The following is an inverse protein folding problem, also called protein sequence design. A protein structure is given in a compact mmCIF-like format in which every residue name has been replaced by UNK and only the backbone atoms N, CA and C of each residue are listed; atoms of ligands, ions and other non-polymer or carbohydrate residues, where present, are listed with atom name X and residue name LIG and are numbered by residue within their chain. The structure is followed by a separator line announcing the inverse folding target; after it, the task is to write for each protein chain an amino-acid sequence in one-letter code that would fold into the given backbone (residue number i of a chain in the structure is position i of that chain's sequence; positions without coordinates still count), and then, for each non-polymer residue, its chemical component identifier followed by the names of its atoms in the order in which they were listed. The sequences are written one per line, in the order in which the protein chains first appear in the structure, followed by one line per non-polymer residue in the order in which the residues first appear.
data_IF_929177173417
#
_entry.id   IF_929177173417
#
_cell.length_a   1.000
_cell.length_b   1.000
_cell.length_c   1.000
_cell.angle_alpha   90.00
_cell.angle_beta   90.00
_cell.angle_gamma   90.00
#
_symmetry.space_group_name_H-M   'P 1'
#
loop_
_entity.id
_entity.type
_entity.pdbx_description
1 polymer ?
#
# COMPACT_ATOMS: atom_id res chain seq x y z
N UNK A 1 21.98 21.99 36.53
CA UNK A 1 22.55 22.95 37.29
C UNK A 1 21.26 24.12 37.52
N UNK A 2 21.05 24.33 38.42
CA UNK A 2 19.72 25.61 38.72
C UNK A 2 20.49 27.09 39.48
N UNK A 3 21.37 27.30 39.05
CA UNK A 3 22.22 28.35 39.02
C UNK A 3 23.16 29.26 38.13
N UNK A 4 23.68 30.21 38.09
CA UNK A 4 23.80 30.97 36.99
C UNK A 4 24.91 31.79 37.61
N UNK A 5 25.85 32.62 36.50
CA UNK A 5 27.09 33.56 36.80
C UNK A 5 26.95 34.61 35.16
N UNK A 6 27.06 35.63 36.05
CA UNK A 6 26.78 36.41 34.71
C UNK A 6 27.75 36.63 33.59
N UNK A 7 29.08 35.95 34.49
CA UNK A 7 30.75 36.13 33.03
C UNK A 7 31.28 34.98 32.77
N UNK A 8 31.76 35.12 31.55
CA UNK A 8 32.02 33.88 30.82
C UNK A 8 33.37 33.70 31.66
N UNK A 9 33.69 32.21 31.85
CA UNK A 9 34.89 31.36 32.73
C UNK A 9 35.36 30.75 31.88
N UNK A 10 36.84 30.93 31.24
CA UNK A 10 37.57 29.86 30.55
C UNK A 10 37.62 27.93 31.73
N UNK A 11 37.93 28.24 32.86
CA UNK A 11 38.01 27.22 33.64
C UNK A 11 36.75 26.79 33.32
N UNK A 12 35.44 26.88 33.65
CA UNK A 12 33.85 26.86 33.60
C UNK A 12 33.79 26.06 32.54
N UNK A 13 33.98 26.51 31.24
CA UNK A 13 33.66 26.21 30.16
C UNK A 13 34.64 25.36 29.97
N UNK A 14 35.71 24.79 29.89
CA UNK A 14 36.58 23.57 29.78
C UNK A 14 35.94 22.58 30.60
N UNK A 15 35.78 23.03 32.02
CA UNK A 15 35.00 21.62 32.85
C UNK A 15 33.49 21.35 32.42
N UNK A 16 32.53 22.28 31.89
CA UNK A 16 31.36 21.56 31.13
C UNK A 16 31.82 20.89 29.83
N UNK A 17 32.54 21.49 28.76
CA UNK A 17 33.45 20.57 27.59
C UNK A 17 33.63 19.19 28.38
N UNK A 18 34.35 18.96 29.28
CA UNK A 18 34.87 17.79 29.61
C UNK A 18 34.20 17.09 30.14
N UNK A 19 32.82 17.39 30.95
CA UNK A 19 31.75 16.69 31.07
C UNK A 19 30.81 15.94 29.77
N UNK A 20 30.85 17.06 29.18
CA UNK A 20 29.98 16.98 27.08
C UNK A 20 30.59 15.96 26.97
N UNK A 21 31.44 15.91 27.11
CA UNK A 21 32.59 14.45 25.48
C UNK A 21 32.99 13.77 26.56
N UNK A 22 32.41 13.53 27.69
CA UNK A 22 32.51 11.96 28.40
C UNK A 22 30.44 11.78 28.63
N UNK A 23 30.02 11.73 27.72
CA UNK A 23 28.73 11.54 27.27
C UNK A 23 28.04 12.20 28.33
N UNK A 24 27.87 12.96 29.20
CA UNK A 24 27.33 13.55 30.88
C UNK A 24 26.41 14.80 29.71
N UNK A 25 25.04 14.71 29.95
CA UNK A 25 23.78 15.73 29.50
C UNK A 25 24.10 16.63 30.38
N UNK A 26 24.42 18.16 30.20
CA UNK A 26 24.40 19.16 31.01
C UNK A 26 23.39 19.70 30.45
N UNK A 27 22.40 20.82 31.50
CA UNK A 27 21.70 21.05 31.59
C UNK A 27 21.30 22.24 32.70
N UNK A 28 21.36 23.53 32.00
CA UNK A 28 21.51 25.10 33.15
C UNK A 28 20.32 25.95 32.79
N UNK A 29 20.01 26.61 33.74
CA UNK A 29 19.20 27.64 33.90
C UNK A 29 19.42 28.98 33.42
N UNK A 30 18.44 29.02 32.24
CA UNK A 30 18.82 30.55 31.41
C UNK A 30 19.52 32.04 32.38
N UNK A 31 18.40 32.09 33.25
CA UNK A 31 18.66 33.72 34.21
C UNK A 31 16.91 34.15 34.89
N UNK A 32 17.41 34.76 35.75
CA UNK A 32 16.30 35.51 36.02
C UNK A 32 16.15 37.06 35.78
N UNK A 33 16.64 37.38 35.08
CA UNK A 33 17.34 39.02 34.81
C UNK A 33 15.87 39.28 33.70
N UNK A 34 15.30 38.97 33.46
CA UNK A 34 14.44 39.11 33.26
C UNK A 34 13.90 39.23 31.21
N UNK A 35 12.79 38.91 30.51
CA UNK A 35 13.13 38.67 29.15
C UNK A 35 14.02 39.66 28.45
N UNK A 36 14.30 39.34 26.94
CA UNK A 36 15.17 39.98 26.70
C UNK A 36 16.68 40.09 26.76
N UNK A 37 16.74 39.98 28.21
CA UNK A 37 18.16 39.39 28.89
C UNK A 37 19.42 38.54 28.54
N UNK A 38 20.27 38.30 28.01
CA UNK A 38 20.87 36.92 27.56
C UNK A 38 20.91 35.72 28.14
N UNK A 39 20.79 34.65 27.79
CA UNK A 39 21.46 33.45 28.70
C UNK A 39 22.81 33.76 29.27
N UNK A 40 22.76 33.36 30.53
CA UNK A 40 24.11 33.52 31.62
C UNK A 40 24.71 31.49 31.99
N UNK A 41 25.73 31.99 32.27
CA UNK A 41 26.74 30.49 31.92
C UNK A 41 26.19 30.09 33.17
N UNK A 42 26.43 28.58 32.88
CA UNK A 42 26.94 27.88 32.23
C UNK A 42 25.91 27.45 31.20
N UNK A 43 24.62 28.24 31.19
CA UNK A 43 23.69 27.15 29.95
C UNK A 43 23.84 28.48 28.87
N UNK A 44 24.61 29.12 28.96
CA UNK A 44 24.74 30.20 27.51
C UNK A 44 26.25 29.13 26.82
N UNK A 45 26.83 27.98 27.24
CA UNK A 45 27.82 27.18 26.56
C UNK A 45 26.82 26.35 25.47
N UNK A 46 27.49 25.78 24.70
CA UNK A 46 27.07 25.25 23.77
C UNK A 46 26.89 23.69 23.99
N UNK A 47 27.83 23.10 24.82
CA UNK A 47 28.08 21.71 25.11
C UNK A 47 26.65 21.97 27.02
N UNK A 48 25.99 22.91 27.04
CA UNK A 48 25.42 22.79 27.87
C UNK A 48 23.30 23.09 27.28
N UNK A 49 22.37 22.61 27.79
CA UNK A 49 21.32 23.15 27.09
C UNK A 49 20.50 24.17 28.31
N UNK A 50 20.46 25.03 27.38
CA UNK A 50 19.81 26.51 28.50
C UNK A 50 17.92 25.79 28.47
N UNK A 51 17.64 26.33 29.30
CA UNK A 51 15.83 26.28 29.68
C UNK A 51 15.89 27.75 30.16
N UNK A 52 14.42 28.12 29.82
CA UNK A 52 13.93 29.12 29.97
C UNK A 52 12.54 28.80 30.65
N UNK A 53 12.35 29.43 31.25
CA UNK A 53 10.85 29.57 32.40
C UNK A 53 9.10 29.97 31.66
N UNK A 54 8.32 28.71 31.90
CA UNK A 54 7.01 29.33 31.22
C UNK A 54 6.34 29.26 32.49
N UNK A 55 4.93 30.02 32.57
CA UNK A 55 3.85 30.14 33.50
C UNK A 55 3.23 29.32 33.06
N UNK A 56 2.01 28.88 33.87
CA UNK A 56 0.49 28.08 33.36
C UNK A 56 0.28 28.11 32.70
N UNK A 57 0.13 29.27 31.99
CA UNK A 57 -0.54 29.95 30.60
C UNK A 57 0.28 30.13 28.78
N UNK A 58 1.13 28.80 29.34
CA UNK A 58 2.49 28.47 28.55
C UNK A 58 3.00 29.80 27.80
N UNK A 59 2.91 30.77 28.67
CA UNK A 59 3.70 32.59 28.09
C UNK A 59 5.08 32.09 28.96
N UNK A 60 5.92 32.65 28.13
CA UNK A 60 7.65 32.62 29.09
C UNK A 60 7.27 33.94 29.92
N UNK A 61 7.41 33.40 31.15
CA UNK A 61 8.26 33.83 32.49
C UNK A 61 8.34 35.30 32.40
N UNK A 62 8.08 36.23 32.87
CA UNK A 62 8.35 37.80 33.30
C UNK A 62 9.98 38.24 33.51
N UNK A 63 10.28 37.35 34.25
CA UNK A 63 11.75 36.99 34.89
C UNK A 63 12.61 36.14 34.25
N UNK A 64 12.13 35.41 33.06
CA UNK A 64 13.18 34.18 32.62
C UNK A 64 14.20 35.32 30.82
N UNK A 65 15.59 34.79 31.04
CA UNK A 65 16.27 35.45 30.52
C UNK A 65 16.03 34.65 29.08
N UNK A 66 16.54 35.26 27.97
CA UNK A 66 15.99 34.61 26.56
C UNK A 66 17.06 34.91 25.64
N UNK A 67 17.14 34.44 24.32
CA UNK A 67 17.92 34.66 23.50
C UNK A 67 18.42 33.23 23.11
N UNK A 68 19.57 33.32 21.85
CA UNK A 68 19.78 32.02 20.76
C UNK A 68 20.10 30.99 21.54
N UNK A 69 20.64 31.14 22.49
CA UNK A 69 21.18 29.99 23.65
C UNK A 69 20.11 28.98 24.19
N UNK A 70 18.96 29.57 24.36
CA UNK A 70 18.30 28.09 24.73
C UNK A 70 17.23 27.48 23.84
N UNK A 71 17.11 26.67 24.34
CA UNK A 71 17.07 25.22 23.83
C UNK A 71 15.80 24.69 24.02
N UNK A 72 15.44 24.55 25.47
CA UNK A 72 13.92 24.03 25.73
C UNK A 72 13.37 25.21 27.11
N UNK A 73 12.13 24.94 27.13
CA UNK A 73 11.45 25.99 28.33
C UNK A 73 10.34 24.64 29.16
N UNK A 74 10.10 24.62 30.28
CA UNK A 74 9.87 24.45 30.78
C UNK A 74 8.65 25.00 32.12
N UNK A 75 7.79 24.37 32.68
CA UNK A 75 7.24 25.46 34.11
C UNK A 75 8.19 25.70 34.95
N UNK A 76 8.26 26.90 35.50
CA UNK A 76 9.12 27.68 36.10
C UNK A 76 8.61 28.39 37.17
N UNK A 77 7.24 29.02 36.91
CA UNK A 77 6.36 29.69 37.86
C UNK A 77 5.61 29.07 38.53
N UNK A 78 5.52 29.26 39.88
CA UNK A 78 4.86 28.69 41.06
C UNK A 78 4.71 27.17 41.14
N UNK A 79 6.09 27.00 41.26
CA UNK A 79 6.45 25.36 40.94
C UNK A 79 6.37 25.13 42.44
N UNK A 80 5.45 24.29 42.71
CA UNK A 80 5.49 23.07 43.99
C UNK A 80 6.43 22.01 43.82
N UNK A 81 7.86 21.86 45.09
CA UNK A 81 8.77 21.18 45.23
C UNK A 81 8.43 20.90 46.68
N UNK A 82 9.67 19.64 46.86
CA UNK A 82 9.85 19.37 48.09
C UNK A 82 11.09 20.65 48.97
N UNK A 83 10.80 20.83 50.16
CA UNK A 83 11.71 21.77 51.21
C UNK A 83 11.81 21.63 52.33
N UNK A 84 13.26 21.68 52.44
CA UNK A 84 13.65 21.26 53.77
C UNK A 84 13.07 22.02 55.24
N UNK A 85 12.48 22.73 55.06
CA UNK A 85 11.96 23.31 56.28
C UNK A 85 10.35 23.28 56.46
N UNK A 86 9.34 22.81 55.24
CA UNK A 86 8.08 22.80 55.85
C UNK A 86 7.41 21.66 54.73
N UNK A 87 8.46 20.59 54.30
CA UNK A 87 7.51 19.64 53.60
C UNK A 87 8.07 20.15 51.58
N UNK A 88 7.47 20.76 52.08
CA UNK A 88 6.64 21.79 50.32
C UNK A 88 6.83 23.14 50.44
N UNK A 89 7.06 23.69 49.32
CA UNK A 89 7.08 25.28 49.04
C UNK A 89 7.02 25.58 47.63
N UNK A 90 6.17 26.77 46.90
CA UNK A 90 6.60 26.92 45.94
C UNK A 90 7.76 28.13 45.63
N UNK A 91 7.98 28.05 44.58
CA UNK A 91 9.11 29.03 43.92
C UNK A 91 8.88 29.06 42.52
N UNK A 92 9.62 30.11 41.97
CA UNK A 92 9.47 30.81 40.95
C UNK A 92 11.28 31.11 40.29
N UNK A 93 11.56 30.54 39.04
CA UNK A 93 12.65 30.83 38.30
C UNK A 93 13.10 29.65 37.54
N UNK A 94 14.12 30.37 36.38
CA UNK A 94 14.65 29.29 35.74
C UNK A 94 15.45 28.04 36.49
N UNK A 95 15.76 28.13 37.60
CA UNK A 95 16.25 27.35 38.53
C UNK A 95 15.07 26.07 38.81
N UNK A 96 13.90 26.42 38.58
CA UNK A 96 12.45 25.53 38.97
C UNK A 96 12.49 25.08 37.79
N UNK A 97 12.33 25.34 36.44
CA UNK A 97 12.14 25.17 35.14
C UNK A 97 13.35 23.82 34.80
N UNK A 98 14.44 23.76 35.19
CA UNK A 98 15.99 23.12 34.68
C UNK A 98 15.84 21.69 34.94
N UNK A 99 14.97 21.36 36.35
CA UNK A 99 15.11 19.62 37.05
C UNK A 99 14.04 19.15 35.73
N UNK A 100 12.94 19.62 35.67
CA UNK A 100 11.79 19.48 34.99
C UNK A 100 12.40 18.56 33.44
N UNK A 101 13.33 19.71 32.83
CA UNK A 101 14.06 19.44 31.60
C UNK A 101 15.20 18.23 31.76
N UNK A 102 15.73 18.55 33.16
CA UNK A 102 16.76 17.34 33.67
C UNK A 102 16.20 15.87 33.58
N UNK A 103 14.80 16.12 34.28
CA UNK A 103 14.16 14.34 34.61
C UNK A 103 13.72 13.78 33.04
N UNK A 104 13.26 14.77 32.08
CA UNK A 104 13.25 14.34 31.03
C UNK A 104 13.87 13.64 30.29
N UNK A 105 15.24 13.90 30.48
CA UNK A 105 17.20 13.65 29.92
C UNK A 105 16.94 12.47 30.21
N UNK A 106 16.67 12.24 31.89
CA UNK A 106 16.57 10.82 32.84
C UNK A 106 15.70 9.66 32.10
N UNK A 107 14.91 10.14 32.20
CA UNK A 107 13.76 9.28 31.24
C UNK A 107 14.33 9.00 29.54
N UNK A 108 14.78 9.77 28.72
CA UNK A 108 15.06 9.60 27.69
C UNK A 108 16.81 8.24 27.49
N UNK A 109 17.45 9.15 28.11
CA UNK A 109 18.95 8.41 28.81
C UNK A 109 18.04 7.10 29.64
N UNK A 110 17.27 6.53 30.17
CA UNK A 110 16.89 5.11 30.28
C UNK A 110 16.10 4.34 29.23
N UNK A 111 15.48 5.16 28.73
CA UNK A 111 14.58 4.88 26.87
C UNK A 111 15.71 4.08 26.07
N UNK A 112 17.05 5.29 26.43
CA UNK A 112 18.16 5.22 25.01
C UNK A 112 19.21 5.30 25.54
N UNK A 113 19.55 4.06 26.37
CA UNK A 113 21.35 4.20 27.14
C UNK A 113 22.53 4.42 26.12
N UNK A 114 22.11 3.61 25.09
CA UNK A 114 23.35 4.15 24.41
C UNK A 114 23.58 5.67 23.40
N UNK A 115 22.63 6.26 24.10
CA UNK A 115 22.55 7.32 22.44
C UNK A 115 23.32 8.56 23.45
N UNK A 116 23.95 9.02 22.40
CA UNK A 116 25.01 10.09 22.69
C UNK A 116 24.13 11.26 23.24
N UNK A 117 24.73 12.45 23.79
CA UNK A 117 24.17 13.73 23.88
C UNK A 117 23.38 14.68 22.70
N UNK A 118 23.75 14.52 21.45
CA UNK A 118 23.51 15.13 20.61
C UNK A 118 22.14 14.34 19.98
N UNK A 119 22.13 12.49 20.34
CA UNK A 119 21.05 11.92 20.04
C UNK A 119 19.86 12.48 21.13
N UNK A 120 20.21 11.96 22.36
CA UNK A 120 19.26 12.51 23.02
C UNK A 120 18.88 14.18 22.98
N UNK A 121 19.50 15.43 22.45
CA UNK A 121 18.68 16.56 22.39
C UNK A 121 18.05 16.62 21.62
N UNK A 122 18.21 15.91 20.32
CA UNK A 122 17.59 15.59 18.68
C UNK A 122 15.59 14.96 19.94
N UNK A 123 16.03 13.78 19.99
CA UNK A 123 14.92 13.08 20.98
C UNK A 123 14.20 13.90 21.67
N UNK A 124 14.68 14.83 22.41
CA UNK A 124 13.90 15.72 23.02
C UNK A 124 13.11 16.43 22.46
N UNK A 125 14.03 17.24 21.28
CA UNK A 125 12.68 17.70 20.08
C UNK A 125 11.33 17.24 19.67
N UNK A 126 11.36 15.67 20.08
CA UNK A 126 10.02 15.19 19.52
C UNK A 126 8.87 15.27 20.59
N UNK A 127 9.76 15.26 21.96
CA UNK A 127 8.42 15.54 23.03
C UNK A 127 8.51 17.20 23.87
N UNK A 128 8.36 17.89 22.58
CA UNK A 128 7.95 19.56 22.70
C UNK A 128 6.56 19.61 22.82
N UNK A 129 6.27 20.71 23.04
CA UNK A 129 5.59 21.50 22.13
C UNK A 129 5.59 23.14 21.50
N UNK A 130 5.65 22.88 20.00
CA UNK A 130 6.26 24.16 20.09
C UNK A 130 5.30 25.44 20.71
N UNK A 131 5.85 26.69 20.90
CA UNK A 131 5.40 27.46 21.62
C UNK A 131 6.07 28.98 20.76
N UNK A 132 5.23 29.82 20.88
CA UNK A 132 6.23 31.17 19.84
C UNK A 132 5.83 31.33 18.48
N UNK A 133 7.21 31.32 17.67
CA UNK A 133 7.41 31.24 16.25
C UNK A 133 7.30 29.86 16.04
N UNK A 134 6.90 29.66 14.77
CA UNK A 134 7.04 28.15 14.54
C UNK A 134 8.13 27.68 14.35
N UNK A 135 8.73 26.76 14.98
CA UNK A 135 10.16 26.13 14.74
C UNK A 135 11.07 26.77 15.90
N UNK A 136 12.33 26.40 15.95
CA UNK A 136 13.40 27.06 17.45
C UNK A 136 13.17 28.48 17.30
N UNK A 137 12.69 29.32 18.32
CA UNK A 137 13.05 30.57 18.84
C UNK A 137 13.45 30.71 19.82
N UNK A 138 13.97 32.05 20.24
CA UNK A 138 14.63 32.48 21.09
C UNK A 138 14.06 32.96 22.37
N UNK A 139 13.17 32.45 22.58
CA UNK A 139 11.81 32.62 23.63
C UNK A 139 12.21 31.06 24.41
N UNK A 140 11.48 30.19 23.43
CA UNK A 140 10.82 29.02 24.35
C UNK A 140 11.86 28.03 23.67
N UNK A 141 13.04 28.24 22.79
CA UNK A 141 13.72 27.12 21.63
C UNK A 141 13.31 26.26 21.49
N UNK A 142 13.01 24.94 21.41
CA UNK A 142 11.92 24.15 20.67
C UNK A 142 10.92 24.12 21.44
N UNK A 143 10.99 24.79 22.43
CA UNK A 143 9.47 24.71 23.09
C UNK A 143 9.13 23.79 24.20
N UNK A 144 8.15 23.80 24.89
CA UNK A 144 7.87 23.32 25.87
C UNK A 144 8.35 21.82 26.42
N UNK A 145 8.89 21.73 27.22
CA UNK A 145 9.04 20.07 27.14
C UNK A 145 7.81 19.37 27.68
N UNK A 146 7.41 18.33 27.17
CA UNK A 146 6.60 17.26 27.33
C UNK A 146 6.28 15.86 27.46
N UNK A 147 5.93 15.13 28.74
CA UNK A 147 6.27 13.80 28.57
C UNK A 147 5.29 13.14 27.96
N UNK A 148 5.13 12.97 26.26
CA UNK A 148 4.34 11.97 25.47
C UNK A 148 4.94 10.74 25.22
N UNK A 149 3.85 9.47 26.33
CA UNK A 149 4.10 8.13 25.93
C UNK A 149 4.52 7.68 24.33
N UNK A 150 5.91 7.56 24.11
CA UNK A 150 6.59 7.52 23.00
C UNK A 150 6.15 5.39 22.71
N UNK A 151 5.82 5.01 23.79
CA UNK A 151 4.96 3.72 23.30
C UNK A 151 3.90 3.65 22.24
N UNK A 152 3.02 4.50 22.69
CA UNK A 152 1.91 4.45 21.64
C UNK A 152 2.11 4.42 20.19
N UNK A 153 2.40 5.68 19.93
CA UNK A 153 3.56 5.61 18.20
C UNK A 153 4.04 3.79 17.58
N UNK A 154 5.01 4.03 18.30
CA UNK A 154 6.12 3.09 17.88
C UNK A 154 5.24 1.72 17.64
N UNK A 155 4.76 1.18 18.66
CA UNK A 155 4.22 -0.04 19.26
C UNK A 155 2.74 -0.21 17.65
N UNK A 156 1.97 1.10 17.23
CA UNK A 156 1.47 0.77 16.42
C UNK A 156 1.91 0.66 15.05
N UNK A 157 2.92 1.48 15.13
CA UNK A 157 3.21 1.78 13.87
C UNK A 157 4.23 -0.09 13.61
N UNK A 158 4.39 -0.56 14.73
CA UNK A 158 5.36 -2.24 14.41
C UNK A 158 4.31 -2.99 14.42
N UNK A 159 2.81 -3.02 14.72
CA UNK A 159 1.61 -3.63 14.80
C UNK A 159 1.49 -3.28 13.02
N UNK A 160 1.14 -2.44 12.43
CA UNK A 160 1.04 -1.85 11.24
C UNK A 160 1.75 -2.70 10.33
N UNK A 161 3.48 -2.44 10.23
CA UNK A 161 3.59 -3.32 9.50
C UNK A 161 3.70 -4.93 9.68
N UNK A 162 3.77 -5.26 10.80
CA UNK A 162 3.18 -6.23 10.95
C UNK A 162 2.34 -7.56 10.74
N UNK A 163 0.89 -6.45 9.99
CA UNK A 163 -0.37 -6.57 9.16
C UNK A 163 0.21 -6.44 8.00
N UNK A 164 0.79 -5.61 7.47
CA UNK A 164 1.07 -5.22 6.46
C UNK A 164 2.09 -6.46 5.39
N UNK A 165 2.92 -7.20 6.71
CA UNK A 165 3.55 -8.52 6.28
C UNK A 165 3.29 -9.57 6.21
N UNK A 166 2.11 -10.15 7.20
CA UNK A 166 0.88 -10.45 6.74
C UNK A 166 -0.09 -10.85 5.43
N UNK A 167 -0.69 -9.74 5.49
CA UNK A 167 -1.90 -9.31 4.06
C UNK A 167 -1.06 -9.36 3.03
N UNK A 168 -0.23 -8.50 2.36
CA UNK A 168 0.47 -8.53 1.61
C UNK A 168 -0.35 -7.69 0.90
N UNK A 169 -1.65 -6.60 1.50
CA UNK A 169 -2.05 -5.86 0.77
C UNK A 169 -1.48 -4.32 0.85
N UNK A 170 -1.90 -3.70 -0.14
CA UNK A 170 -1.49 -2.09 -0.89
C UNK A 170 -2.43 -1.44 0.86
N UNK A 171 -3.69 -1.64 1.27
CA UNK A 171 -4.45 -0.70 2.10
C UNK A 171 -3.37 -0.74 3.49
N UNK A 172 -3.28 -1.93 3.92
CA UNK A 172 -2.31 -2.44 4.92
C UNK A 172 -0.89 -1.56 5.00
N UNK A 173 -0.09 -1.85 3.53
CA UNK A 173 1.28 -1.12 3.25
C UNK A 173 0.87 0.55 3.52
N UNK A 174 0.08 1.25 3.38
CA UNK A 174 -0.29 2.41 3.30
C UNK A 174 -0.81 2.74 4.76
N UNK A 175 -1.35 2.28 5.30
CA UNK A 175 -1.45 2.47 6.57
C UNK A 175 -0.42 2.29 7.72
N UNK A 176 0.38 0.88 7.08
CA UNK A 176 1.81 1.21 7.59
C UNK A 176 2.53 2.06 7.55
N UNK A 177 2.90 2.70 6.42
CA UNK A 177 3.68 3.76 6.04
C UNK A 177 3.06 5.25 6.99
N UNK A 178 1.79 5.17 6.64
CA UNK A 178 1.17 6.27 7.38
C UNK A 178 1.55 6.56 8.73
N UNK A 179 1.98 5.23 9.56
CA UNK A 179 1.77 5.18 11.29
C UNK A 179 3.68 5.41 11.17
N UNK A 180 4.54 5.04 10.41
CA UNK A 180 6.05 5.07 10.23
C UNK A 180 6.65 6.87 10.32
N UNK A 181 5.61 7.27 9.06
CA UNK A 181 6.16 8.82 9.05
C UNK A 181 6.12 9.70 10.20
N UNK A 182 5.54 9.77 11.26
CA UNK A 182 5.20 10.50 12.32
C UNK A 182 6.55 9.95 13.21
N UNK A 183 7.38 9.23 13.30
CA UNK A 183 8.24 8.88 13.96
C UNK A 183 9.41 9.72 14.01
N UNK A 184 10.59 9.83 15.02
CA UNK A 184 11.71 10.32 14.99
C UNK A 184 12.54 9.57 14.22
N UNK A 185 13.32 10.33 13.65
CA UNK A 185 14.62 9.92 12.71
C UNK A 185 15.45 9.03 13.56
N UNK A 186 15.15 7.86 14.08
CA UNK A 186 16.15 6.65 14.33
C UNK A 186 15.92 5.13 14.23
N UNK A 187 17.21 4.51 14.79
CA UNK A 187 17.28 3.19 14.11
C UNK A 187 15.63 1.94 13.77
N UNK A 188 15.06 2.22 14.79
CA UNK A 188 13.33 1.93 14.79
C UNK A 188 12.48 2.36 13.73
N UNK A 189 12.40 3.27 13.25
CA UNK A 189 11.57 3.94 11.90
C UNK A 189 12.55 3.66 10.46
N UNK A 190 13.55 3.44 11.09
CA UNK A 190 14.60 2.97 10.00
C UNK A 190 14.62 1.64 9.56
N UNK A 191 14.22 0.82 10.69
CA UNK A 191 14.02 -0.72 10.79
C UNK A 191 12.89 -1.15 10.14
N UNK A 192 11.54 -0.44 10.87
CA UNK A 192 10.05 -0.21 9.69
C UNK A 192 9.94 -0.05 8.89
N UNK A 193 10.46 0.71 7.88
CA UNK A 193 10.76 1.13 6.96
C UNK A 193 11.58 0.37 5.66
N UNK A 194 12.55 -0.64 6.43
CA UNK A 194 13.30 -1.67 5.48
C UNK A 194 12.29 -2.83 5.88
N UNK A 195 11.51 -3.36 6.71
CA UNK A 195 10.48 -4.05 6.71
C UNK A 195 9.44 -4.06 5.70
N UNK A 196 8.97 -2.79 5.80
CA UNK A 196 7.99 -2.29 4.75
C UNK A 196 8.23 -2.64 3.18
N UNK A 197 9.26 -2.09 2.46
CA UNK A 197 10.14 -2.01 1.84
C UNK A 197 10.13 -3.68 1.16
N UNK A 198 10.65 -4.01 2.16
CA UNK A 198 10.75 -5.51 1.69
C UNK A 198 9.69 -6.31 1.45
N UNK A 199 8.40 -6.00 1.86
CA UNK A 199 7.10 -6.53 1.73
C UNK A 199 6.66 -5.66 0.47
N UNK A 200 6.68 -4.63 -0.25
CA UNK A 200 6.97 -3.94 -1.40
C UNK A 200 7.39 -4.97 -2.46
N UNK A 201 8.69 -4.98 -2.36
CA UNK A 201 9.67 -5.88 -3.32
C UNK A 201 9.43 -7.10 -3.81
N UNK A 202 8.54 -7.94 -2.54
CA UNK A 202 7.89 -9.02 -2.56
C UNK A 202 6.61 -9.01 -3.49
N UNK A 203 5.61 -8.02 -2.96
CA UNK A 203 4.58 -7.92 -4.28
C UNK A 203 4.97 -7.66 -5.59
N UNK A 204 6.29 -6.39 -5.44
CA UNK A 204 6.46 -6.63 -7.28
C UNK A 204 7.29 -7.73 -7.55
N UNK A 205 7.80 -8.40 -7.06
CA UNK A 205 8.61 -9.81 -7.35
C UNK A 205 6.84 -11.17 -7.87
N UNK A 206 5.86 -11.13 -7.11
CA UNK A 206 4.77 -11.50 -6.86
C UNK A 206 4.22 -11.28 -8.32
N UNK A 207 3.64 -9.69 -8.61
CA UNK A 207 3.18 -9.49 -10.08
C UNK A 207 3.84 -9.76 -11.32
N UNK A 208 4.85 -9.37 -11.25
CA UNK A 208 5.86 -9.84 -12.35
C UNK A 208 5.44 -11.87 -12.78
N UNK A 209 5.86 -12.32 -11.69
CA UNK A 209 5.56 -13.45 -11.97
C UNK A 209 4.41 -14.01 -12.46
N UNK A 210 3.50 -13.23 -11.73
CA UNK A 210 1.83 -13.77 -12.29
C UNK A 210 1.82 -13.10 -13.94
N UNK A 211 1.88 -12.20 -14.18
CA UNK A 211 2.29 -10.95 -15.60
C UNK A 211 2.88 -12.35 -16.63
N UNK A 212 4.36 -12.98 -16.42
CA UNK A 212 5.00 -13.79 -16.96
C UNK A 212 4.18 -15.03 -17.15
N UNK A 213 2.90 -15.40 -16.16
CA UNK A 213 2.63 -16.47 -16.18
C UNK A 213 1.11 -16.43 -17.45
N UNK A 214 0.78 -15.39 -17.05
CA UNK A 214 -0.59 -14.57 -18.62
C UNK A 214 0.12 -14.61 -19.78
N UNK A 215 1.42 -14.17 -19.94
CA UNK A 215 1.85 -14.29 -20.74
C UNK A 215 2.25 -15.09 -21.90
N UNK A 216 2.86 -16.35 -21.10
CA UNK A 216 3.17 -17.59 -21.62
C UNK A 216 1.59 -18.92 -21.72
N UNK A 217 1.07 -18.59 -20.42
CA UNK A 217 -0.38 -19.38 -21.37
C UNK A 217 -1.03 -19.01 -21.91
N UNK A 218 -1.80 -17.55 -22.33
CA UNK A 218 -2.66 -16.97 -22.55
C UNK A 218 -4.04 -17.26 -22.55
N UNK A 219 -3.92 -17.05 -21.03
CA UNK A 219 -5.89 -17.81 -20.22
C UNK A 219 -6.13 -16.01 -19.69
N UNK A 220 -7.32 -16.36 -20.07
CA UNK A 220 -8.36 -14.84 -18.98
C UNK A 220 -8.22 -15.40 -17.69
N UNK A 221 -8.07 -16.37 -17.14
CA UNK A 221 -7.92 -16.74 -15.87
C UNK A 221 -6.67 -16.16 -15.01
N UNK A 222 -5.24 -16.44 -15.79
CA UNK A 222 -3.65 -15.59 -16.01
C UNK A 222 -3.76 -14.46 -15.31
N UNK A 223 -4.53 -13.89 -16.63
CA UNK A 223 -4.83 -12.20 -17.09
C UNK A 223 -5.54 -11.99 -15.85
N UNK A 224 -6.61 -12.43 -15.50
CA UNK A 224 -7.06 -12.14 -14.09
C UNK A 224 -6.34 -11.90 -12.70
N UNK A 225 -6.14 -13.10 -12.67
CA UNK A 225 -4.67 -13.50 -11.62
C UNK A 225 -3.63 -11.85 -11.31
N UNK A 226 -3.10 -12.06 -12.40
CA UNK A 226 -2.09 -11.14 -12.41
C UNK A 226 -2.73 -9.79 -12.75
N UNK A 227 -3.62 -9.19 -13.24
CA UNK A 227 -4.54 -8.21 -12.96
C UNK A 227 -4.61 -7.48 -11.63
N UNK A 228 -5.04 -8.80 -10.71
CA UNK A 228 -5.32 -8.35 -8.88
C UNK A 228 -4.32 -7.95 -8.80
N UNK A 229 -3.12 -8.80 -8.63
CA UNK A 229 -1.32 -8.51 -8.76
C UNK A 229 -0.88 -7.17 -8.36
N UNK A 230 -1.61 -6.70 -9.74
CA UNK A 230 -1.09 -5.45 -10.10
C UNK A 230 -1.46 -4.46 -9.37
N UNK A 231 -3.42 -4.70 -9.08
CA UNK A 231 -3.99 -3.70 -8.66
C UNK A 231 -3.51 -3.74 -7.01
N UNK A 232 -2.85 -4.34 -6.58
CA UNK A 232 -2.07 -3.96 -4.86
C UNK A 232 -1.14 -3.54 -5.05
N UNK A 233 -0.07 -2.82 -6.35
CA UNK A 233 1.09 -1.89 -6.51
C UNK A 233 0.62 -0.94 -5.87
N UNK A 234 1.55 0.21 -5.28
CA UNK A 234 1.44 1.44 -6.14
C UNK A 234 1.60 2.30 -7.11
N UNK A 235 1.38 3.50 -7.92
CA UNK A 235 1.57 3.56 -8.78
C UNK A 235 2.78 3.88 -9.07
N UNK A 236 3.37 3.64 -10.41
CA UNK A 236 4.67 4.16 -11.06
C UNK A 236 4.48 3.49 -12.25
N UNK A 237 6.23 3.50 -12.48
CA UNK A 237 6.13 3.28 -13.93
C UNK A 237 6.21 1.47 -13.91
N UNK A 238 6.74 1.26 -12.60
CA UNK A 238 6.66 -0.55 -12.85
C UNK A 238 4.90 -1.03 -13.07
N UNK A 239 4.00 -0.71 -12.06
CA UNK A 239 2.85 -1.03 -12.23
C UNK A 239 2.01 -0.62 -13.74
N UNK A 240 2.52 0.66 -14.63
CA UNK A 240 2.48 0.98 -15.61
C UNK A 240 2.70 0.15 -17.00
N UNK A 241 4.31 -0.50 -16.78
CA UNK A 241 4.91 -1.50 -17.69
C UNK A 241 3.80 -3.02 -17.60
N UNK A 242 3.77 -3.74 -16.31
CA UNK A 242 2.80 -4.85 -16.08
C UNK A 242 1.33 -4.21 -16.77
N UNK A 243 0.99 -3.45 -16.48
CA UNK A 243 -0.33 -2.90 -17.34
C UNK A 243 -0.23 -3.20 -18.82
N UNK A 244 0.43 -3.00 -19.39
CA UNK A 244 0.77 -2.96 -20.76
C UNK A 244 0.99 -3.90 -20.97
N UNK A 245 1.61 -5.10 -20.51
CA UNK A 245 1.72 -6.10 -20.81
C UNK A 245 0.56 -7.64 -20.57
N UNK A 246 -0.47 -6.75 -19.27
CA UNK A 246 -1.52 -7.35 -19.29
C UNK A 246 -2.28 -7.24 -20.33
N UNK A 247 -2.72 -5.83 -21.03
CA UNK A 247 -3.33 -5.63 -21.79
C UNK A 247 -3.02 -6.05 -23.20
N UNK A 248 -1.77 -6.63 -23.27
CA UNK A 248 -1.03 -7.52 -24.84
C UNK A 248 -1.51 -8.28 -24.69
N UNK A 249 -1.72 -9.31 -23.21
CA UNK A 249 -2.10 -10.64 -23.06
C UNK A 249 -3.31 -10.52 -23.73
N UNK A 250 -4.67 -9.76 -23.19
CA UNK A 250 -5.88 -9.45 -23.84
C UNK A 250 -6.63 -9.10 -24.95
N UNK A 251 -5.49 -8.04 -25.50
CA UNK A 251 -5.64 -8.42 -27.27
C UNK A 251 -5.37 -9.15 -28.34
N UNK A 252 -4.59 -10.21 -27.14
CA UNK A 252 -3.82 -11.62 -28.27
C UNK A 252 -5.09 -12.52 -28.14
N UNK A 253 -5.75 -12.58 -26.75
CA UNK A 253 -6.91 -13.19 -26.78
C UNK A 253 -7.98 -12.94 -27.46
N UNK A 254 -8.59 -11.77 -27.50
CA UNK A 254 -9.19 -11.06 -28.51
C UNK A 254 -9.08 -11.32 -30.06
N UNK A 255 -7.75 -11.31 -30.57
CA UNK A 255 -7.39 -11.36 -31.88
C UNK A 255 -7.95 -12.96 -32.10
N UNK A 256 -7.31 -13.90 -31.63
CA UNK A 256 -7.26 -15.33 -31.53
C UNK A 256 -9.55 -15.72 -31.51
N UNK A 257 -10.10 -14.93 -30.36
CA UNK A 257 -11.57 -15.00 -30.81
C UNK A 257 -12.11 -14.21 -32.02
N UNK A 258 -11.70 -13.23 -32.80
CA UNK A 258 -11.96 -12.76 -33.60
C UNK A 258 -11.78 -13.29 -34.88
N UNK A 259 -10.40 -14.47 -35.16
CA UNK A 259 -10.34 -15.18 -35.91
C UNK A 259 -10.72 -16.74 -35.94
N UNK A 260 -11.23 -17.09 -34.40
CA UNK A 260 -12.08 -18.26 -34.71
C UNK A 260 -13.55 -17.86 -35.32
N UNK A 261 -14.22 -16.67 -34.76
CA UNK A 261 -15.53 -16.60 -35.58
C UNK A 261 -15.57 -16.60 -36.94
N UNK A 262 -14.02 -15.92 -37.41
CA UNK A 262 -14.20 -15.81 -38.72
C UNK A 262 -14.40 -16.67 -39.41
N UNK A 263 -13.79 -17.27 -38.90
CA UNK A 263 -13.72 -19.27 -39.67
C UNK A 263 -14.86 -19.64 -39.23
N UNK A 264 -15.57 -19.94 -38.13
CA UNK A 264 -17.14 -20.12 -37.91
C UNK A 264 -18.19 -19.87 -38.67
N UNK A 265 -18.30 -18.14 -39.26
CA UNK A 265 -18.82 -17.99 -40.19
C UNK A 265 -18.68 -18.23 -41.60
N UNK A 266 -17.48 -18.61 -41.83
CA UNK A 266 -17.00 -18.86 -43.08
C UNK A 266 -17.58 -20.44 -43.47
N UNK A 267 -17.31 -20.92 -42.42
CA UNK A 267 -17.63 -22.44 -42.62
C UNK A 267 -18.11 -23.28 -41.25
N UNK A 268 -19.51 -23.06 -40.80
CA UNK A 268 -20.18 -23.20 -39.56
C UNK A 268 -20.66 -24.65 -39.53
N UNK A 269 -18.68 -25.77 -39.26
CA UNK A 269 -19.37 -26.92 -39.02
C UNK A 269 -18.88 -26.96 -37.29
N UNK A 270 -19.51 -28.06 -36.34
CA UNK A 270 -19.16 -28.26 -35.16
C UNK A 270 -18.22 -27.91 -34.44
N UNK A 271 -16.83 -28.23 -35.17
CA UNK A 271 -15.92 -27.85 -34.61
C UNK A 271 -15.25 -26.21 -34.85
N UNK A 272 -15.67 -26.08 -36.06
CA UNK A 272 -15.19 -24.50 -35.92
C UNK A 272 -16.15 -23.94 -34.96
N UNK A 273 -17.57 -23.93 -35.02
CA UNK A 273 -18.21 -23.19 -33.77
C UNK A 273 -17.94 -23.68 -32.45
N UNK A 274 -17.55 -24.82 -31.92
CA UNK A 274 -17.04 -25.37 -30.56
C UNK A 274 -15.62 -24.45 -30.31
N UNK A 275 -14.70 -24.14 -31.24
CA UNK A 275 -13.54 -23.64 -31.18
C UNK A 275 -13.85 -22.07 -31.21
N UNK A 276 -14.41 -21.66 -31.47
CA UNK A 276 -15.14 -20.03 -31.82
C UNK A 276 -15.58 -19.57 -30.19
N UNK A 277 -16.80 -20.46 -29.95
CA UNK A 277 -17.21 -20.38 -28.29
C UNK A 277 -16.36 -20.57 -27.70
N UNK A 278 -15.20 -21.53 -27.31
CA UNK A 278 -14.14 -21.81 -26.60
C UNK A 278 -13.27 -20.59 -26.45
N UNK A 279 -13.06 -19.68 -27.78
CA UNK A 279 -11.85 -18.85 -27.73
C UNK A 279 -12.85 -17.56 -26.92
N UNK A 280 -14.24 -17.35 -27.25
CA UNK A 280 -15.05 -16.36 -26.88
C UNK A 280 -15.15 -16.51 -25.31
N UNK A 281 -15.01 -17.66 -24.44
CA UNK A 281 -15.32 -17.82 -23.46
C UNK A 281 -14.04 -17.58 -22.30
N UNK A 282 -12.76 -17.32 -23.25
CA UNK A 282 -11.33 -16.93 -22.77
C UNK A 282 -11.53 -15.64 -22.66
N UNK A 283 -12.54 -14.58 -23.30
CA UNK A 283 -12.66 -13.33 -23.41
C UNK A 283 -12.80 -12.43 -21.78
N UNK A 284 -12.29 -11.27 -21.40
CA UNK A 284 -13.37 -10.28 -20.12
C UNK A 284 -14.24 -10.13 -20.56
N UNK A 285 -15.20 -10.06 -19.67
CA UNK A 285 -16.43 -9.35 -19.91
C UNK A 285 -16.67 -7.95 -20.34
N UNK A 286 -17.35 -7.71 -22.07
CA UNK A 286 -17.46 -6.54 -22.02
C UNK A 286 -18.18 -6.64 -23.90
N UNK A 287 -17.82 -4.94 -24.18
CA UNK A 287 -18.91 -5.40 -25.60
C UNK A 287 -18.31 -6.35 -26.68
N UNK A 288 -16.56 -6.27 -26.64
CA UNK A 288 -15.78 -7.70 -27.92
C UNK A 288 -16.51 -9.11 -27.30
N UNK A 289 -16.79 -9.45 -26.56
CA UNK A 289 -17.48 -10.49 -25.65
C UNK A 289 -18.76 -10.96 -26.58
N UNK A 290 -19.42 -9.95 -26.08
CA UNK A 290 -21.02 -9.78 -26.56
C UNK A 290 -21.29 -9.43 -27.86
N UNK A 291 -20.37 -8.83 -28.33
CA UNK A 291 -20.76 -8.72 -30.03
C UNK A 291 -20.00 -9.94 -31.09
N UNK A 292 -18.79 -10.90 -30.17
CA UNK A 292 -18.72 -12.16 -31.02
C UNK A 292 -19.30 -13.39 -30.62
N UNK A 293 -19.92 -13.14 -29.41
CA UNK A 293 -21.12 -14.06 -29.42
C UNK A 293 -22.32 -14.08 -29.93
N UNK A 294 -22.78 -12.68 -30.41
CA UNK A 294 -24.14 -12.35 -31.33
C UNK A 294 -23.69 -13.15 -32.43
N UNK A 295 -22.48 -12.80 -32.92
CA UNK A 295 -21.88 -13.28 -34.40
C UNK A 295 -21.93 -14.43 -34.75
N UNK A 296 -21.52 -15.50 -33.56
CA UNK A 296 -21.50 -16.67 -33.67
C UNK A 296 -22.71 -17.14 -33.43
N UNK A 297 -24.10 -16.55 -32.64
CA UNK A 297 -25.32 -17.28 -32.30
C UNK A 297 -25.94 -16.88 -33.75
N UNK A 298 -25.42 -15.80 -34.55
CA UNK A 298 -26.12 -15.81 -36.00
C UNK A 298 -25.49 -17.02 -36.80
N UNK A 299 -24.38 -17.45 -36.83
CA UNK A 299 -23.82 -18.60 -37.27
C UNK A 299 -24.07 -19.88 -37.32
N UNK A 300 -24.64 -20.48 -35.85
CA UNK A 300 -25.26 -21.23 -35.05
C UNK A 300 -26.67 -21.60 -36.19
N UNK A 301 -27.41 -19.95 -35.71
CA UNK A 301 -28.72 -20.04 -36.41
C UNK A 301 -28.20 -20.76 -37.75
N UNK A 302 -27.83 -19.78 -38.74
CA UNK A 302 -27.73 -20.61 -40.47
C UNK A 302 -27.27 -21.48 -40.56
N UNK A 303 -26.27 -22.08 -39.67
CA UNK A 303 -25.80 -23.51 -39.46
C UNK A 303 -27.31 -24.91 -39.28
N UNK A 304 -28.09 -24.55 -38.68
CA UNK A 304 -29.22 -25.23 -37.97
C UNK A 304 -30.36 -25.57 -38.83
N UNK A 305 -30.57 -23.95 -39.38
CA UNK A 305 -31.40 -23.86 -40.67
C UNK A 305 -31.02 -24.68 -42.04
N UNK A 306 -29.73 -24.40 -42.69
CA UNK A 306 -28.96 -25.46 -43.28
C UNK A 306 -29.10 -26.58 -43.29
N UNK A 307 -28.75 -27.33 -42.18
CA UNK A 307 -29.01 -28.93 -41.54
C UNK A 307 -31.07 -29.23 -41.71
N UNK A 308 -31.16 -27.89 -41.36
CA UNK A 308 -33.15 -28.83 -41.17
C UNK A 308 -33.11 -28.82 -43.30
N UNK A 309 -32.60 -27.89 -43.81
CA UNK A 309 -33.20 -27.83 -45.35
C UNK A 309 -32.46 -29.54 -45.79
N UNK A 310 -31.39 -30.35 -45.67
CA UNK A 310 -30.99 -31.40 -45.73
C UNK A 310 -31.93 -32.24 -45.51
N UNK A 311 -32.22 -32.27 -44.12
CA UNK A 311 -33.86 -33.28 -43.47
C UNK A 311 -34.31 -33.43 -44.21
N UNK A 312 -34.98 -32.28 -44.92
CA UNK A 312 -36.28 -31.76 -45.03
C UNK A 312 -35.72 -32.36 -46.81
N UNK A 313 -34.97 -32.25 -47.58
CA UNK A 313 -34.38 -32.68 -48.52
C UNK A 313 -34.21 -34.58 -48.78
N UNK A 314 -33.68 -35.26 -47.50
CA UNK A 314 -33.38 -35.92 -47.36
C UNK A 314 -35.18 -36.85 -47.19
N UNK A 315 -36.15 -36.20 -46.75
CA UNK A 315 -37.62 -37.19 -46.33
C UNK A 315 -38.10 -36.76 -47.47
N UNK A 316 -38.09 -35.78 -48.26
CA UNK A 316 -38.32 -35.92 -49.68
C UNK A 316 -38.62 -36.67 -50.30
N UNK A 317 -36.87 -36.88 -50.48
CA UNK A 317 -36.09 -38.47 -51.62
C UNK A 317 -36.69 -39.73 -51.03
N UNK A 318 -36.42 -39.61 -49.77
CA UNK A 318 -37.22 -41.18 -49.32
C UNK A 318 -39.01 -41.24 -49.91
N UNK A 319 -39.56 -40.25 -49.28
CA UNK A 319 -41.20 -40.16 -49.82
C UNK A 319 -41.18 -40.63 -51.30
N UNK A 320 -40.10 -39.97 -52.40
CA UNK A 320 -40.08 -40.73 -53.61
C UNK A 320 -39.80 -41.91 -54.20
N UNK A 321 -38.66 -42.37 -53.07
CA UNK A 321 -38.37 -43.77 -52.81
C UNK A 321 -39.56 -44.58 -52.69
N UNK A 322 -39.97 -44.71 -51.90
CA UNK A 322 -41.23 -45.04 -51.38
C UNK A 322 -42.61 -45.28 -52.16
N UNK A 323 -42.47 -44.31 -53.25
CA UNK A 323 -44.06 -44.19 -54.03
C UNK A 323 -43.11 -45.17 -55.26
N UNK A 324 -41.78 -44.83 -56.18
CA UNK A 324 -41.51 -45.55 -57.55
C UNK A 324 -41.09 -46.74 -56.97
N UNK A 325 -40.51 -47.14 -56.52
CA UNK A 325 -39.60 -48.56 -55.65
C UNK A 325 -38.91 -48.75 -57.08
N UNK A 326 -38.11 -47.94 -57.44
CA UNK A 326 -37.02 -48.45 -57.97
C UNK A 326 -35.58 -48.41 -57.25
N UNK A 327 -34.25 -48.99 -57.88
CA UNK A 327 -32.67 -48.88 -57.43
C UNK A 327 -32.68 -47.47 -57.49
N UNK A 328 -32.94 -46.83 -58.36
CA UNK A 328 -32.43 -45.31 -58.76
C UNK A 328 -32.66 -44.62 -57.62
N UNK A 329 -34.21 -44.26 -57.33
CA UNK A 329 -34.74 -43.86 -56.18
C UNK A 329 -34.45 -44.29 -54.20
N UNK A 330 -34.26 -45.76 -54.48
CA UNK A 330 -33.94 -45.74 -53.24
C UNK A 330 -32.26 -45.32 -53.21
N UNK A 331 -31.61 -45.69 -53.68
CA UNK A 331 -30.21 -44.94 -53.99
C UNK A 331 -29.96 -43.87 -53.66
N UNK A 332 -30.64 -42.82 -54.12
CA UNK A 332 -30.87 -41.42 -53.88
C UNK A 332 -31.00 -41.63 -52.74
N UNK A 333 -32.20 -41.81 -51.75
CA UNK A 333 -32.59 -41.89 -50.52
C UNK A 333 -31.15 -41.99 -49.58
N UNK A 334 -30.66 -43.11 -49.46
CA UNK A 334 -30.02 -43.57 -48.96
C UNK A 334 -28.56 -42.75 -49.00
N UNK A 335 -28.33 -42.42 -50.40
CA UNK A 335 -26.77 -40.87 -50.24
C UNK A 335 -27.51 -39.64 -49.16
N UNK A 336 -28.60 -39.96 -49.70
CA UNK A 336 -29.17 -38.49 -48.67
C UNK A 336 -29.30 -38.54 -47.44
N UNK A 337 -29.87 -39.61 -46.93
CA UNK A 337 -29.98 -39.74 -45.60
C UNK A 337 -28.48 -39.89 -44.77
N UNK A 338 -27.63 -41.33 -45.69
CA UNK A 338 -26.14 -41.24 -45.24
C UNK A 338 -25.56 -39.50 -45.16
N UNK A 339 -25.52 -38.53 -45.56
CA UNK A 339 -25.07 -37.61 -44.92
C UNK A 339 -25.93 -36.75 -43.97
N UNK A 340 -26.83 -36.88 -43.20
CA UNK A 340 -26.78 -36.58 -42.18
C UNK A 340 -26.30 -36.77 -40.90
N UNK A 341 -26.34 -36.05 -39.54
CA UNK A 341 -25.57 -36.30 -38.92
C UNK A 341 -26.79 -37.51 -38.18
N UNK A 342 -25.79 -38.44 -37.28
CA UNK A 342 -26.46 -38.67 -36.63
C UNK A 342 -28.15 -38.49 -35.68
N UNK A 343 -28.78 -38.96 -35.65
CA UNK A 343 -29.63 -38.56 -34.79
C UNK A 343 -31.17 -39.24 -34.81
N UNK A 344 -31.83 -39.38 -34.23
CA UNK A 344 -33.33 -40.26 -34.37
C UNK A 344 -34.40 -40.18 -35.55
N UNK A 345 -34.30 -38.64 -35.90
CA UNK A 345 -34.77 -38.55 -37.74
C UNK A 345 -33.96 -39.77 -38.45
N UNK A 346 -32.47 -39.40 -38.43
CA UNK A 346 -31.41 -40.22 -39.75
C UNK A 346 -31.58 -41.54 -39.64
N UNK A 347 -31.74 -42.13 -38.12
CA UNK A 347 -32.71 -43.55 -37.87
C UNK A 347 -33.79 -43.59 -38.39
N UNK A 348 -34.92 -42.72 -38.41
CA UNK A 348 -36.26 -43.23 -38.57
C UNK A 348 -36.13 -43.20 -40.03
N UNK A 349 -35.74 -42.62 -40.52
CA UNK A 349 -35.60 -42.41 -42.33
C UNK A 349 -34.54 -43.73 -42.82
N UNK A 350 -33.62 -44.00 -42.33
CA UNK A 350 -32.72 -45.66 -42.34
C UNK A 350 -33.65 -46.42 -42.64
N UNK A 351 -34.80 -46.95 -41.33
CA UNK A 351 -35.92 -48.03 -41.38
C UNK A 351 -36.95 -47.77 -42.51
N UNK A 352 -37.54 -46.73 -42.86
CA UNK A 352 -37.76 -46.47 -43.90
C UNK A 352 -37.66 -46.95 -45.18
N UNK A 353 -36.44 -46.46 -45.32
CA UNK A 353 -35.56 -46.86 -46.63
C UNK A 353 -35.19 -48.50 -46.94
N UNK A 354 -34.66 -49.32 -45.84
CA UNK A 354 -34.42 -50.58 -46.08
C UNK A 354 -35.99 -51.45 -46.04
N UNK A 355 -36.99 -51.02 -45.88
CA UNK A 355 -38.38 -51.54 -45.87
C UNK A 355 -38.79 -51.34 -47.40
N UNK A 356 -38.12 -50.66 -48.03
CA UNK A 356 -38.76 -50.53 -49.57
C UNK A 356 -38.29 -51.79 -49.97
N UNK A 357 -39.18 -52.46 -50.51
CA UNK A 357 -39.25 -53.45 -51.80
C UNK A 357 -39.09 -53.21 -53.07
N UNK A 358 -38.22 -53.51 -54.07
CA UNK A 358 -38.13 -53.19 -55.18
C UNK A 358 -39.54 -53.64 -56.27
N UNK A 359 -39.71 -52.99 -57.11
CA UNK A 359 -40.91 -53.12 -58.21
C UNK A 359 -40.24 -53.87 -59.41
#
# INVERSE_FOLDING_TARGET
MSLVVSGDSQVLHDAVDKAYKRGIILVGASGNAGNGKSVYYPAAYSSVIAVSATNEKNQIASFSNTGSAVEFSAPGTSIISTSSDRGYAIGSGTSQATPHVTGMFALLKQLYPTASNAELRKKMQFYTSDLGAPGRDHLFGYGLIRFKEVTQPLEKAQKAVGQAEKTKKKADIQTAQKAIEPLPADADKTALKKRLNTVKEQLKKTAESKVKLAEKQKKKTNADSAQKAVNELDSGTFKTNLQKRINAVRSSLLKTAKQAVAKAEKAATDSNLGKAQKAINELPAGKDKSNLQKRLNTAKKQAAAAYNKKVSAAKAKVKTAEQKRTKKTKSAAQSAVGKLKASAEKTKLQKRINAIKLK
#
